data_IF_151013998634
#
_entry.id   IF_151013998634
#
_cell.length_a   1.000
_cell.length_b   1.000
_cell.length_c   1.000
_cell.angle_alpha   90.00
_cell.angle_beta   90.00
_cell.angle_gamma   90.00
#
_symmetry.space_group_name_H-M   'P 1'
#
loop_
_entity.id
_entity.type
_entity.pdbx_description
1 polymer ?
#
# COMPACT_ATOMS: atom_id res chain seq x y z
N UNK A 1 10.00 -21.60 4.08
CA UNK A 1 8.92 -21.29 4.10
C UNK A 1 7.24 -21.84 4.78
N UNK A 2 6.84 -21.28 5.45
CA UNK A 2 5.86 -21.59 6.66
C UNK A 2 4.94 -22.30 5.63
N UNK A 3 4.23 -23.24 6.47
CA UNK A 3 3.15 -24.40 5.85
C UNK A 3 1.86 -22.90 5.69
N UNK A 4 1.83 -22.43 6.17
CA UNK A 4 -0.06 -21.29 6.48
C UNK A 4 0.53 -20.44 5.26
N UNK A 5 1.72 -19.96 4.66
CA UNK A 5 1.82 -18.96 3.50
C UNK A 5 1.76 -19.66 2.35
N UNK A 6 1.84 -21.11 2.21
CA UNK A 6 1.34 -21.86 0.68
C UNK A 6 0.00 -21.69 0.96
N UNK A 7 -0.29 -22.94 1.82
CA UNK A 7 -2.01 -23.58 1.76
C UNK A 7 -2.87 -21.39 1.67
N UNK A 8 -2.33 -20.85 2.91
CA UNK A 8 -3.50 -19.79 2.93
C UNK A 8 -3.36 -18.75 1.54
N UNK A 9 -2.30 -18.55 1.39
CA UNK A 9 -2.08 -17.22 0.39
C UNK A 9 -1.39 -18.00 -1.29
N UNK A 10 -0.69 -18.68 -1.30
CA UNK A 10 0.12 -18.50 -2.21
C UNK A 10 -0.70 -19.59 -3.39
N UNK A 11 -1.27 -20.51 -2.90
CA UNK A 11 -2.21 -21.64 -3.46
C UNK A 11 -3.10 -20.87 -4.23
N UNK A 12 -3.76 -20.54 -2.79
CA UNK A 12 -5.57 -19.71 -4.22
C UNK A 12 -5.21 -18.37 -4.68
N UNK A 13 -3.87 -17.46 -4.45
CA UNK A 13 -3.54 -16.18 -5.55
C UNK A 13 -2.89 -16.89 -6.76
N UNK A 14 -2.08 -17.92 -6.57
CA UNK A 14 -1.59 -18.88 -8.17
C UNK A 14 -3.00 -19.56 -8.95
N UNK A 15 -3.82 -19.94 -8.02
CA UNK A 15 -5.04 -20.42 -8.54
C UNK A 15 -6.22 -19.41 -9.11
N UNK A 16 -6.17 -18.54 -9.19
CA UNK A 16 -7.12 -17.26 -8.81
C UNK A 16 -6.67 -16.39 -10.19
N UNK A 17 -5.47 -15.77 -10.04
CA UNK A 17 -4.39 -15.72 -11.21
C UNK A 17 -4.49 -16.30 -12.41
N UNK A 18 -4.35 -18.03 -12.27
CA UNK A 18 -4.17 -19.12 -13.86
C UNK A 18 -6.03 -18.54 -14.10
N UNK A 19 -6.95 -19.03 -13.03
CA UNK A 19 -8.51 -18.55 -13.66
C UNK A 19 -9.03 -17.57 -14.17
N UNK A 20 -7.97 -16.18 -13.54
CA UNK A 20 -8.43 -15.01 -14.05
C UNK A 20 -7.93 -14.90 -15.62
N UNK A 21 -6.58 -15.30 -15.79
CA UNK A 21 -6.49 -15.44 -17.16
C UNK A 21 -6.72 -16.58 -18.46
N UNK A 22 -6.99 -17.71 -17.63
CA UNK A 22 -8.01 -18.25 -18.67
C UNK A 22 -9.38 -18.06 -19.09
N UNK A 23 -9.91 -17.15 -17.89
CA UNK A 23 -11.64 -16.52 -17.88
C UNK A 23 -11.45 -15.17 -18.68
N UNK A 24 -10.59 -14.53 -18.59
CA UNK A 24 -10.79 -13.41 -19.74
C UNK A 24 -9.73 -12.92 -20.79
N UNK A 25 -8.64 -12.91 -20.94
CA UNK A 25 -7.61 -12.24 -21.92
C UNK A 25 -6.87 -13.65 -22.38
N UNK A 26 -6.12 -14.34 -21.75
CA UNK A 26 -5.35 -14.92 -22.00
C UNK A 26 -3.77 -14.14 -22.20
N UNK A 27 -3.65 -12.92 -21.37
CA UNK A 27 -2.91 -11.54 -20.90
C UNK A 27 -2.28 -12.29 -19.47
N UNK A 28 -1.20 -12.01 -18.94
CA UNK A 28 -0.59 -12.19 -17.28
C UNK A 28 -0.69 -10.87 -17.39
N UNK A 29 -0.52 -9.83 -18.06
CA UNK A 29 -0.33 -8.91 -17.10
C UNK A 29 -2.00 -8.11 -17.11
N UNK A 30 -2.81 -8.17 -17.35
CA UNK A 30 -4.12 -8.10 -17.41
C UNK A 30 -4.63 -8.99 -16.32
N UNK A 31 -4.03 -9.93 -16.51
CA UNK A 31 -4.53 -10.50 -15.38
C UNK A 31 -3.97 -10.32 -13.94
N UNK A 32 -2.74 -10.06 -13.69
CA UNK A 32 -1.91 -9.08 -12.86
C UNK A 32 -2.95 -8.14 -11.86
N UNK A 33 -3.07 -7.23 -13.19
CA UNK A 33 -4.07 -5.95 -12.61
C UNK A 33 -5.41 -6.32 -12.18
N UNK A 34 -6.20 -7.12 -12.66
CA UNK A 34 -7.63 -7.85 -11.96
C UNK A 34 -7.11 -8.44 -11.13
N UNK A 35 -6.43 -9.28 -10.47
CA UNK A 35 -6.15 -9.87 -9.18
C UNK A 35 -5.70 -8.21 -8.56
N UNK A 36 -4.79 -7.74 -8.71
CA UNK A 36 -4.75 -6.42 -7.85
C UNK A 36 -6.09 -5.93 -7.40
N UNK A 37 -6.91 -5.55 -8.36
CA UNK A 37 -7.97 -4.64 -8.64
C UNK A 37 -8.80 -5.61 -7.27
N UNK A 38 -9.01 -6.62 -7.79
CA UNK A 38 -10.34 -7.67 -6.61
C UNK A 38 -9.17 -7.67 -5.47
N UNK A 39 -8.38 -8.00 -5.02
CA UNK A 39 -7.54 -7.84 -3.61
C UNK A 39 -7.75 -6.65 -3.06
N UNK A 40 -7.59 -5.37 -3.46
CA UNK A 40 -7.90 -3.86 -3.11
C UNK A 40 -9.34 -4.11 -3.14
N UNK A 41 -10.44 -4.61 -3.35
CA UNK A 41 -11.72 -4.15 -3.14
C UNK A 41 -11.62 -5.23 -1.78
N UNK A 42 -11.71 -6.50 -1.68
CA UNK A 42 -11.50 -7.08 -0.85
C UNK A 42 -11.08 -6.62 0.21
N UNK A 43 -9.86 -6.03 0.66
CA UNK A 43 -9.78 -5.26 1.60
C UNK A 43 -9.75 -3.90 1.59
N UNK A 44 -11.06 -3.17 1.18
CA UNK A 44 -11.50 -1.79 1.02
C UNK A 44 -11.66 -1.22 2.10
N UNK A 45 -12.44 -2.30 3.17
CA UNK A 45 -13.19 -1.71 4.60
C UNK A 45 -11.87 -1.30 5.44
N UNK A 46 -10.68 -2.36 5.29
CA UNK A 46 -9.27 -2.21 5.97
C UNK A 46 -8.72 -1.11 5.32
N UNK A 47 -8.69 -0.60 4.14
CA UNK A 47 -7.99 0.62 3.38
C UNK A 47 -8.77 2.13 3.73
N UNK A 48 -9.95 1.92 3.81
CA UNK A 48 -11.02 3.15 4.73
C UNK A 48 -10.78 2.89 6.51
N UNK A 49 -10.46 1.87 6.69
CA UNK A 49 -10.24 2.59 8.41
C UNK A 49 -9.04 3.16 8.60
N UNK A 50 -8.03 2.68 8.24
CA UNK A 50 -6.76 3.54 8.01
C UNK A 50 -6.85 4.60 7.08
N UNK A 51 -7.21 4.90 6.61
CA UNK A 51 -7.34 6.16 5.58
C UNK A 51 -8.40 7.52 7.04
N UNK A 52 -9.13 6.74 7.65
CA UNK A 52 -10.16 7.28 8.65
C UNK A 52 -9.01 7.57 9.72
N UNK A 53 -8.91 6.68 10.20
CA UNK A 53 -7.65 7.10 11.63
C UNK A 53 -6.19 7.80 11.30
N UNK A 54 -5.80 7.85 9.83
CA UNK A 54 -5.20 9.05 9.49
C UNK A 54 -5.51 10.49 9.52
N UNK A 55 -6.63 10.19 9.03
CA UNK A 55 -7.29 12.01 9.11
C UNK A 55 -7.29 12.17 10.39
N UNK A 56 -7.45 11.56 11.75
CA UNK A 56 -8.33 11.61 12.76
C UNK A 56 -6.78 12.24 13.55
N UNK A 57 -5.65 11.12 13.38
CA UNK A 57 -4.26 11.31 13.81
C UNK A 57 -3.65 13.05 13.46
N UNK A 58 -3.91 13.28 12.00
CA UNK A 58 -3.60 14.96 11.64
C UNK A 58 -4.51 15.72 12.18
N UNK A 59 -5.70 15.36 12.78
CA UNK A 59 -6.34 16.42 13.42
C UNK A 59 -5.94 16.52 15.11
N UNK A 60 -5.45 15.28 15.65
CA UNK A 60 -5.19 15.33 17.20
C UNK A 60 -3.68 15.33 17.55
N UNK A 61 -3.26 16.24 15.97
CA UNK A 61 -1.44 16.36 16.08
C UNK A 61 -0.74 17.19 16.73
N UNK A 62 -1.63 18.30 16.94
CA UNK A 62 -1.27 19.59 17.74
C UNK A 62 -1.38 19.06 19.41
N UNK A 63 -2.35 18.40 19.93
CA UNK A 63 -2.61 17.47 21.36
C UNK A 63 -1.43 16.58 21.53
N UNK A 64 -0.81 15.74 20.64
CA UNK A 64 0.25 14.89 20.81
C UNK A 64 1.71 15.81 20.73
N UNK A 65 1.48 16.77 20.32
CA UNK A 65 2.85 17.68 20.14
C UNK A 65 2.84 18.59 21.28
N UNK A 66 1.64 19.06 22.17
CA UNK A 66 1.62 19.69 23.38
C UNK A 66 2.39 18.62 24.35
N UNK A 67 2.19 17.25 24.33
CA UNK A 67 2.27 16.11 25.19
C UNK A 67 4.11 15.63 24.92
N UNK A 68 3.94 15.71 23.86
CA UNK A 68 5.64 15.74 23.78
C UNK A 68 6.82 16.97 23.96
N UNK A 69 5.99 18.08 24.47
CA UNK A 69 6.33 19.29 24.92
C UNK A 69 6.50 19.36 26.22
N UNK A 70 5.39 19.07 26.51
CA UNK A 70 5.66 18.84 28.42
C UNK A 70 5.96 17.71 29.26
N UNK A 71 6.02 16.43 28.31
CA UNK A 71 6.92 15.76 29.02
C UNK A 71 8.43 14.95 27.98
N UNK A 72 8.99 16.21 28.08
CA UNK A 72 10.58 15.85 27.03
C UNK A 72 11.07 15.31 27.67
N UNK A 73 11.48 14.80 28.94
CA UNK A 73 12.48 14.47 30.14
C UNK A 73 11.89 13.13 30.93
N UNK A 74 10.63 12.90 30.86
CA UNK A 74 9.42 11.40 31.19
C UNK A 74 9.15 10.78 29.77
N UNK A 75 9.69 10.38 29.44
CA UNK A 75 9.74 9.57 27.73
C UNK A 75 8.60 8.59 28.34
N UNK A 76 8.34 7.92 29.30
CA UNK A 76 7.36 7.10 29.65
C UNK A 76 6.14 7.51 29.63
N UNK A 77 5.82 8.73 30.35
CA UNK A 77 4.71 9.25 31.23
C UNK A 77 4.38 10.17 28.97
N UNK A 78 5.12 10.71 28.50
CA UNK A 78 5.19 11.23 27.34
C UNK A 78 3.93 10.09 26.26
N UNK A 79 4.72 8.77 26.43
CA UNK A 79 3.77 7.42 25.76
C UNK A 79 2.56 7.11 26.20
N UNK A 80 2.73 7.42 27.34
CA UNK A 80 1.29 6.75 28.27
C UNK A 80 0.05 7.85 27.92
N UNK A 81 0.62 9.30 27.91
CA UNK A 81 -0.36 10.00 27.58
C UNK A 81 -0.81 10.40 26.06
N UNK A 82 0.09 10.58 25.29
CA UNK A 82 -0.34 10.19 23.93
C UNK A 82 -0.97 8.72 23.31
N UNK A 83 -1.17 7.65 24.12
CA UNK A 83 -1.80 6.58 24.31
C UNK A 83 -3.30 6.44 24.49
N UNK A 84 -3.38 7.38 25.49
CA UNK A 84 -4.41 7.74 26.26
C UNK A 84 -5.15 8.57 24.97
N UNK A 85 -4.73 9.62 24.68
CA UNK A 85 -5.13 10.42 23.65
C UNK A 85 -5.43 9.73 22.62
N UNK A 86 -4.76 8.54 21.45
CA UNK A 86 -5.30 7.62 20.47
C UNK A 86 -6.24 6.84 21.19
N UNK A 87 -6.47 6.20 22.24
CA UNK A 87 -7.67 5.65 23.10
C UNK A 87 -8.54 6.76 22.83
N UNK A 88 -8.82 7.68 23.67
CA UNK A 88 -10.31 8.53 23.94
C UNK A 88 -10.80 9.26 22.19
N UNK A 89 -9.68 9.28 21.62
CA UNK A 89 -10.11 9.43 19.75
C UNK A 89 -10.55 8.16 19.67
N UNK A 90 -10.25 6.97 19.45
CA UNK A 90 -10.33 5.50 19.18
C UNK A 90 -9.66 5.34 17.93
N UNK A 91 -8.86 5.81 17.56
CA UNK A 91 -7.71 5.95 16.56
C UNK A 91 -6.46 4.76 16.75
N UNK A 92 -6.45 3.89 15.73
CA UNK A 92 -4.94 3.47 15.59
C UNK A 92 -3.53 3.89 14.96
N UNK A 93 -2.37 4.31 16.07
CA UNK A 93 -1.27 5.14 15.60
C UNK A 93 -0.56 4.27 14.44
N UNK A 94 -0.99 3.09 14.94
CA UNK A 94 -0.73 1.96 13.49
C UNK A 94 -1.23 1.25 12.32
N UNK A 95 -2.64 1.86 12.21
CA UNK A 95 -3.14 1.53 11.11
C UNK A 95 -2.68 1.44 9.52
N UNK A 96 -1.37 2.25 9.61
CA UNK A 96 -0.49 2.36 8.48
C UNK A 96 0.55 1.55 8.19
N UNK A 97 1.02 0.88 9.45
CA UNK A 97 1.82 -0.23 9.30
C UNK A 97 0.53 -1.71 8.72
N UNK A 98 0.06 -1.83 9.12
CA UNK A 98 -1.37 -2.63 9.06
C UNK A 98 -1.19 -3.07 7.35
N UNK A 99 -1.40 -2.18 6.74
CA UNK A 99 -1.49 -1.98 5.03
C UNK A 99 -0.24 -2.36 4.70
N UNK A 100 0.96 -1.99 5.12
CA UNK A 100 2.35 -2.67 4.59
C UNK A 100 2.55 -3.94 4.79
N UNK A 101 2.33 -4.39 6.27
CA UNK A 101 2.02 -5.98 6.29
C UNK A 101 1.43 -6.47 5.35
N UNK A 102 0.40 -6.53 5.13
CA UNK A 102 -0.67 -6.96 4.36
C UNK A 102 0.13 -7.67 3.10
N UNK A 103 0.49 -6.26 2.33
CA UNK A 103 1.19 -5.88 1.04
C UNK A 103 2.52 -6.69 0.68
N UNK A 104 3.18 -7.23 1.86
CA UNK A 104 4.60 -7.64 1.71
C UNK A 104 4.32 -9.67 1.21
N UNK A 105 3.16 -10.26 2.16
CA UNK A 105 2.89 -11.49 1.69
C UNK A 105 2.70 -11.67 -0.24
N UNK A 106 1.53 -10.69 -0.15
CA UNK A 106 0.73 -10.69 -1.61
C UNK A 106 2.21 -10.36 -2.56
N UNK A 107 3.18 -9.18 -2.37
CA UNK A 107 4.45 -9.29 -3.32
C UNK A 107 5.32 -10.20 -3.08
N UNK A 108 5.41 -11.28 -2.06
CA UNK A 108 6.10 -12.40 -1.80
C UNK A 108 5.68 -13.36 -3.04
N UNK A 109 4.05 -13.80 -2.73
CA UNK A 109 3.91 -14.45 -3.56
C UNK A 109 3.94 -14.37 -5.00
N UNK A 110 3.07 -12.87 -5.49
CA UNK A 110 3.67 -12.97 -7.06
C UNK A 110 4.59 -13.29 -7.37
N UNK A 111 5.50 -12.95 -6.30
CA UNK A 111 7.22 -12.60 -7.57
C UNK A 111 8.05 -14.32 -6.86
N UNK A 112 7.26 -15.17 -6.71
CA UNK A 112 7.35 -16.34 -6.80
C UNK A 112 7.10 -17.44 -8.07
N UNK A 113 5.53 -16.60 -7.79
CA UNK A 113 4.99 -17.22 -9.48
C UNK A 113 5.45 -16.74 -10.79
N UNK A 114 6.25 -15.57 -11.01
CA UNK A 114 7.11 -15.72 -11.85
C UNK A 114 8.51 -15.68 -12.34
N UNK A 115 9.27 -16.36 -10.73
CA UNK A 115 10.29 -16.14 -10.06
C UNK A 115 11.15 -17.71 -10.32
N UNK A 116 10.10 -18.88 -10.08
CA UNK A 116 9.76 -20.32 -10.22
C UNK A 116 9.40 -20.79 -11.15
N UNK A 117 8.56 -19.70 -12.30
CA UNK A 117 7.42 -20.29 -13.55
C UNK A 117 6.55 -21.10 -12.88
N UNK A 118 5.79 -21.03 -13.69
CA UNK A 118 4.25 -21.68 -13.45
C UNK A 118 4.49 -23.08 -13.47
N UNK A 119 5.33 -24.15 -14.58
CA UNK A 119 5.18 -25.27 -14.59
C UNK A 119 5.69 -26.08 -13.11
N UNK A 120 6.97 -25.24 -12.56
CA UNK A 120 7.28 -25.54 -11.88
C UNK A 120 6.46 -25.07 -10.15
N UNK A 121 5.56 -24.01 -10.39
CA UNK A 121 4.78 -24.08 -9.69
C UNK A 121 3.36 -25.61 -9.10
N UNK A 122 4.02 -26.26 -10.27
CA UNK A 122 3.34 -27.73 -10.28
C UNK A 122 1.90 -27.83 -10.40
N UNK A 123 1.22 -29.21 -10.72
CA UNK A 123 0.22 -29.43 -10.75
C UNK A 123 -0.59 -30.06 -9.86
N UNK A 124 0.49 -30.06 -8.75
CA UNK A 124 -0.14 -30.14 -7.37
C UNK A 124 -0.40 -28.86 -6.73
N UNK A 125 -0.32 -28.21 -7.01
CA UNK A 125 -0.56 -26.63 -5.73
C UNK A 125 -1.84 -25.91 -6.89
N UNK A 126 -2.59 -27.00 -7.90
CA UNK A 126 -3.85 -26.78 -8.94
C UNK A 126 -5.10 -27.11 -7.83
N UNK A 127 -6.17 -26.02 -8.04
CA UNK A 127 -7.13 -27.12 -7.32
C UNK A 127 -7.57 -27.39 -8.71
N UNK A 128 -8.65 -28.84 -8.69
CA UNK A 128 -9.51 -29.71 -9.64
C UNK A 128 -9.65 -29.21 -10.90
N UNK A 129 -10.65 -27.91 -10.33
CA UNK A 129 -11.09 -27.19 -11.28
C UNK A 129 -10.14 -25.99 -12.50
N UNK A 130 -9.10 -25.85 -11.86
CA UNK A 130 -7.95 -24.81 -12.64
C UNK A 130 -7.18 -25.68 -13.21
N UNK A 131 -7.00 -25.64 -14.67
CA UNK A 131 -6.46 -26.10 -15.67
C UNK A 131 -4.72 -25.42 -16.25
N UNK A 132 -3.42 -25.94 -15.77
CA UNK A 132 -2.69 -25.20 -16.51
C UNK A 132 -2.71 -24.97 -18.01
N UNK A 133 -2.81 -23.71 -18.81
CA UNK A 133 -2.41 -23.68 -20.07
C UNK A 133 -1.37 -24.32 -20.58
N UNK A 134 -1.06 -25.18 -21.62
CA UNK A 134 0.06 -26.06 -22.68
C UNK A 134 1.02 -24.58 -22.55
N UNK A 135 0.81 -23.65 -23.39
CA UNK A 135 1.87 -22.73 -23.57
C UNK A 135 1.24 -21.61 -22.75
N UNK A 136 2.27 -20.77 -21.87
CA UNK A 136 2.08 -20.03 -21.04
C UNK A 136 3.37 -18.66 -21.51
N UNK A 137 2.62 -17.84 -22.15
CA UNK A 137 3.15 -16.50 -22.30
C UNK A 137 2.86 -15.42 -21.08
N UNK A 138 4.05 -15.24 -20.96
CA UNK A 138 4.19 -14.22 -19.60
C UNK A 138 4.23 -12.74 -20.17
N UNK A 139 3.79 -12.61 -21.00
CA UNK A 139 3.38 -11.12 -21.63
C UNK A 139 2.25 -10.63 -21.15
N UNK A 140 2.96 -9.23 -21.03
CA UNK A 140 1.97 -7.76 -20.92
C UNK A 140 1.42 -7.35 -22.53
N UNK A 141 0.07 -7.13 -23.18
CA UNK A 141 0.11 -6.21 -24.19
C UNK A 141 0.65 -6.51 -25.44
N UNK A 142 1.13 -7.82 -25.28
CA UNK A 142 2.12 -8.98 -25.97
C UNK A 142 3.39 -8.30 -26.62
N UNK A 143 4.04 -7.52 -25.98
CA UNK A 143 5.08 -7.05 -26.40
C UNK A 143 6.00 -6.58 -24.80
N UNK A 144 5.55 -6.75 -23.80
CA UNK A 144 6.06 -6.53 -21.73
C UNK A 144 6.59 -7.88 -22.17
N UNK A 145 7.40 -8.67 -21.56
CA UNK A 145 7.96 -9.96 -20.87
C UNK A 145 7.91 -9.56 -19.44
N UNK A 146 7.01 -10.24 -18.60
CA UNK A 146 6.71 -9.79 -17.43
C UNK A 146 7.80 -11.28 -16.41
N UNK A 147 8.61 -11.42 -17.10
CA UNK A 147 9.33 -12.73 -16.19
C UNK A 147 10.66 -12.14 -16.07
N UNK A 148 11.20 -10.91 -16.78
CA UNK A 148 12.56 -10.23 -16.49
C UNK A 148 12.50 -8.85 -16.32
N UNK A 149 13.03 -7.55 -15.72
CA UNK A 149 12.70 -6.88 -15.48
C UNK A 149 12.79 -6.09 -16.98
N UNK A 150 11.82 -5.20 -16.69
CA UNK A 150 11.44 -3.98 -17.56
C UNK A 150 11.44 -2.04 -17.06
N UNK A 151 12.74 -1.71 -17.74
CA UNK A 151 13.15 -0.24 -17.11
C UNK A 151 11.59 0.52 -17.19
N UNK A 152 11.46 0.46 -18.50
CA UNK A 152 10.18 1.95 -18.57
C UNK A 152 8.87 1.43 -17.55
N UNK A 153 8.59 0.44 -17.34
CA UNK A 153 7.68 0.18 -16.24
C UNK A 153 7.83 0.04 -14.72
N UNK A 154 9.22 0.02 -14.38
CA UNK A 154 9.84 0.71 -13.30
C UNK A 154 9.87 1.77 -12.81
N UNK A 155 10.18 2.51 -13.98
CA UNK A 155 10.22 4.27 -14.11
C UNK A 155 9.07 4.38 -13.65
N UNK A 156 7.90 4.28 -14.95
CA UNK A 156 6.04 4.35 -14.62
C UNK A 156 5.39 3.79 -13.32
N UNK A 157 6.25 2.95 -12.51
CA UNK A 157 5.13 2.68 -11.33
C UNK A 157 6.37 3.44 -10.48
N UNK A 158 7.28 4.34 -10.14
CA UNK A 158 7.73 5.21 -9.55
C UNK A 158 7.30 6.33 -9.36
N UNK A 159 6.77 6.47 -10.68
CA UNK A 159 6.27 7.91 -10.88
C UNK A 159 4.40 7.49 -10.31
N UNK A 160 3.96 6.59 -10.65
CA UNK A 160 2.02 6.08 -9.74
C UNK A 160 2.69 6.29 -8.43
N UNK A 161 3.60 5.70 -7.76
CA UNK A 161 4.27 5.81 -6.16
C UNK A 161 4.25 7.04 -5.79
N UNK A 162 5.03 8.05 -6.81
CA UNK A 162 5.10 9.63 -6.31
C UNK A 162 3.89 10.16 -6.47
N UNK A 163 3.59 10.22 -7.05
CA UNK A 163 2.08 11.18 -7.12
C UNK A 163 1.08 10.39 -6.42
N UNK A 164 1.06 9.24 -5.57
CA UNK A 164 0.00 9.15 -4.98
C UNK A 164 0.52 9.05 -3.46
N UNK A 165 1.77 9.33 -2.78
CA UNK A 165 2.42 10.05 -1.81
C UNK A 165 2.34 11.19 -1.84
N UNK A 166 2.42 11.78 -3.00
CA UNK A 166 2.07 13.32 -2.74
C UNK A 166 0.92 13.78 -2.59
N UNK A 167 -0.07 12.76 -2.95
CA UNK A 167 -1.45 13.23 -2.90
C UNK A 167 -1.85 13.00 -1.40
N UNK A 168 -1.53 12.00 -0.83
CA UNK A 168 -1.58 12.43 0.50
C UNK A 168 -1.00 13.61 1.15
N UNK A 169 0.25 13.90 0.75
CA UNK A 169 0.46 15.24 1.72
C UNK A 169 0.15 16.37 1.22
N UNK A 170 -0.91 16.55 0.23
CA UNK A 170 -1.40 17.43 -0.21
C UNK A 170 -2.91 17.45 0.70
N UNK A 171 -3.20 16.18 1.10
CA UNK A 171 -4.62 16.31 2.16
C UNK A 171 -4.10 16.62 3.42
N UNK A 172 -3.27 15.96 3.72
CA UNK A 172 -2.40 16.51 5.00
C UNK A 172 -2.21 17.85 5.39
N UNK A 173 -1.62 18.18 4.65
CA UNK A 173 -1.54 20.00 4.83
C UNK A 173 -2.89 20.82 5.12
N UNK A 174 -3.82 20.25 3.50
CA UNK A 174 -4.62 20.94 3.57
C UNK A 174 -5.96 21.19 5.38
N UNK A 175 -5.63 19.58 6.33
CA UNK A 175 -5.88 19.76 7.27
C UNK A 175 -5.26 19.87 8.44
N UNK A 176 -3.93 19.79 8.21
CA UNK A 176 -3.45 20.34 9.02
C UNK A 176 -3.68 21.59 10.18
N UNK A 177 -4.03 21.94 11.42
CA UNK A 177 -4.12 23.78 11.92
C UNK A 177 -2.87 23.25 11.95
N UNK A 178 -2.95 25.81 11.75
CA UNK A 178 -1.71 26.29 11.37
C UNK A 178 -0.14 25.76 11.84
N UNK A 179 0.61 25.68 10.62
CA UNK A 179 1.87 25.23 11.39
C UNK A 179 2.34 26.18 12.30
N UNK A 180 2.02 27.24 12.94
CA UNK A 180 2.72 28.05 14.38
C UNK A 180 2.62 27.10 15.32
N UNK A 181 1.48 26.14 15.56
CA UNK A 181 1.19 25.70 16.36
C UNK A 181 2.67 24.48 16.91
N UNK A 182 3.24 24.06 16.31
CA UNK A 182 4.91 23.21 15.88
C UNK A 182 5.81 24.55 16.59
N UNK A 183 5.63 24.99 17.71
CA UNK A 183 6.37 25.90 18.16
C UNK A 183 8.18 25.43 18.73
N UNK A 184 9.26 26.21 18.88
CA UNK A 184 10.19 25.66 18.93
C UNK A 184 10.70 24.32 19.27
N UNK A 185 10.53 23.43 19.23
CA UNK A 185 11.49 22.06 19.62
C UNK A 185 11.85 21.98 18.26
N UNK A 186 13.21 22.04 18.11
CA UNK A 186 14.18 21.53 17.03
C UNK A 186 13.57 19.68 16.74
N UNK A 187 13.74 19.30 17.87
CA UNK A 187 13.38 17.71 17.50
C UNK A 187 11.99 17.17 17.01
N UNK A 188 11.17 17.78 17.12
CA UNK A 188 9.75 17.70 16.71
C UNK A 188 9.69 18.05 14.92
N UNK A 189 9.91 19.35 14.77
CA UNK A 189 10.63 20.25 13.65
C UNK A 189 11.25 19.08 12.81
N UNK A 190 12.96 18.29 13.25
CA UNK A 190 13.37 17.67 12.54
C UNK A 190 12.47 16.12 12.29
N UNK A 191 11.71 15.93 13.03
CA UNK A 191 10.73 14.13 12.46
C UNK A 191 9.80 14.64 11.83
N UNK A 192 8.97 15.89 11.29
CA UNK A 192 8.66 16.42 10.41
C UNK A 192 9.18 16.69 9.15
N UNK A 193 10.16 17.01 9.03
CA UNK A 193 10.86 17.42 7.85
C UNK A 193 11.62 15.91 7.22
N UNK A 194 11.39 14.85 8.58
CA UNK A 194 12.02 13.72 7.59
C UNK A 194 10.86 12.93 6.98
N UNK A 195 9.89 13.10 7.72
CA UNK A 195 8.78 12.71 7.50
C UNK A 195 8.26 12.77 6.19
N UNK A 196 8.05 14.36 5.70
CA UNK A 196 8.16 15.88 4.26
C UNK A 196 9.37 14.64 3.10
N UNK A 197 10.39 14.00 3.79
CA UNK A 197 11.63 14.01 2.98
C UNK A 197 11.44 12.58 2.23
N UNK A 198 10.39 12.03 3.01
CA UNK A 198 10.55 10.20 3.28
C UNK A 198 9.83 9.96 2.26
N UNK A 199 8.38 10.69 1.69
CA UNK A 199 7.62 10.70 0.51
C UNK A 199 8.83 10.37 -0.87
N UNK A 200 9.65 11.67 -1.00
CA UNK A 200 10.43 11.70 -2.49
C UNK A 200 11.67 10.58 -2.38
N UNK A 201 11.87 9.95 -1.28
CA UNK A 201 12.55 9.00 -0.90
C UNK A 201 12.04 7.81 -1.69
N UNK A 202 10.62 7.23 -0.82
CA UNK A 202 10.44 5.94 -1.01
C UNK A 202 10.32 5.51 -2.34
N UNK A 203 9.63 6.74 -3.09
CA UNK A 203 9.73 5.98 -4.56
C UNK A 203 11.04 5.75 -5.38
N UNK A 204 12.21 6.52 -5.08
CA UNK A 204 13.18 6.15 -5.55
C UNK A 204 14.10 4.77 -4.99
N UNK A 205 13.70 4.55 -3.85
CA UNK A 205 14.30 2.89 -2.96
C UNK A 205 13.45 1.84 -4.45
N UNK A 206 12.01 2.38 -4.36
CA UNK A 206 11.15 0.92 -4.69
C UNK A 206 11.83 1.19 -6.53
N UNK A 207 12.33 1.99 -6.92
CA UNK A 207 12.49 2.43 -8.17
C UNK A 207 13.86 0.91 -8.07
N UNK A 208 14.89 1.11 -7.47
CA UNK A 208 16.18 0.29 -7.09
C UNK A 208 15.30 -1.04 -6.75
N UNK A 209 14.75 -0.76 -6.02
CA UNK A 209 13.98 -2.52 -5.86
C UNK A 209 13.84 -3.10 -6.98
N UNK A 210 12.18 -2.58 -7.86
CA UNK A 210 12.32 -2.99 -9.16
C UNK A 210 13.16 -3.39 -9.92
N UNK A 211 14.13 -2.56 -10.22
CA UNK A 211 15.21 -2.61 -10.94
C UNK A 211 15.93 -3.95 -11.14
N UNK A 212 15.79 -4.90 -9.89
CA UNK A 212 16.60 -6.54 -9.58
C UNK A 212 14.95 -7.43 -10.02
N UNK A 213 13.73 -6.86 -10.44
CA UNK A 213 12.89 -8.11 -10.14
C UNK A 213 12.46 -8.12 -11.29
N UNK A 214 11.60 -9.08 -11.51
CA UNK A 214 10.20 -9.01 -12.99
C UNK A 214 9.34 -8.23 -13.32
N UNK A 215 9.27 -7.70 -14.31
CA UNK A 215 8.43 -6.41 -14.42
C UNK A 215 7.50 -7.17 -14.13
N UNK A 216 6.46 -8.03 -13.61
CA UNK A 216 5.11 -8.32 -12.77
C UNK A 216 5.54 -7.74 -11.64
N UNK A 217 5.84 -8.12 -11.16
CA UNK A 217 6.09 -6.93 -9.13
C UNK A 217 5.83 -5.94 -9.53
N UNK A 218 7.11 -5.07 -10.38
CA UNK A 218 6.95 -3.64 -11.22
C UNK A 218 4.97 -3.08 -11.63
N UNK A 219 4.65 -3.83 -12.30
CA UNK A 219 3.17 -3.77 -12.81
C UNK A 219 2.15 -4.02 -11.73
N UNK A 220 2.47 -4.92 -10.48
CA UNK A 220 1.32 -5.26 -9.49
C UNK A 220 1.51 -3.68 -8.69
N UNK A 221 2.86 -3.71 -8.35
CA UNK A 221 3.23 -2.12 -7.65
C UNK A 221 2.34 -0.90 -8.21
N UNK A 222 2.41 -0.57 -9.49
CA UNK A 222 1.90 0.13 -10.59
C UNK A 222 0.62 0.44 -9.93
N UNK A 223 -0.18 -0.94 -10.16
CA UNK A 223 -1.57 -1.30 -9.94
C UNK A 223 -2.00 -0.47 -8.92
N UNK A 224 -1.45 -0.98 -7.96
CA UNK A 224 -1.44 -0.38 -6.49
C UNK A 224 -1.50 0.85 -5.94
N UNK A 225 -0.24 1.20 -7.18
CA UNK A 225 -0.04 2.58 -6.44
C UNK A 225 -1.55 3.78 -6.89
N UNK A 226 -1.76 3.36 -8.34
CA UNK A 226 -2.75 3.43 -9.16
C UNK A 226 -4.33 3.72 -8.40
N UNK A 227 -4.63 2.79 -8.11
CA UNK A 227 -6.30 2.16 -7.28
C UNK A 227 -5.72 2.87 -5.86
N UNK A 228 -4.36 2.96 -5.16
CA UNK A 228 -4.38 3.42 -3.76
C UNK A 228 -4.80 5.11 -3.80
N UNK A 229 -4.56 5.73 -5.22
CA UNK A 229 -4.70 7.58 -5.37
C UNK A 229 -6.08 7.31 -5.84
N UNK A 230 -6.74 6.90 -6.78
CA UNK A 230 -7.78 6.97 -6.80
C UNK A 230 -8.65 6.37 -4.91
N UNK A 231 -8.38 5.69 -4.70
CA UNK A 231 -9.00 5.08 -3.35
C UNK A 231 -9.10 6.22 -2.37
N UNK A 232 -7.54 7.24 -2.52
CA UNK A 232 -8.08 7.67 -1.44
C UNK A 232 -8.61 9.17 -1.94
N UNK A 233 -8.38 9.55 -3.20
CA UNK A 233 -9.19 10.59 -3.80
C UNK A 233 -11.14 10.44 -3.18
N UNK A 234 -11.59 9.60 -3.49
CA UNK A 234 -12.63 8.97 -2.93
C UNK A 234 -13.53 9.12 -1.84
N UNK A 235 -12.28 8.52 -0.89
CA UNK A 235 -12.33 8.72 0.74
C UNK A 235 -12.53 10.48 1.20
N UNK A 236 -11.05 10.74 0.68
CA UNK A 236 -11.26 12.06 1.11
C UNK A 236 -12.32 13.11 1.07
N UNK A 237 -13.09 12.56 -0.35
CA UNK A 237 -14.63 12.90 -0.94
C UNK A 237 -15.63 13.08 0.28
N UNK A 238 -15.62 11.34 0.74
CA UNK A 238 -16.78 11.13 2.01
C UNK A 238 -16.65 11.25 2.59
N UNK A 239 -15.12 11.48 3.17
CA UNK A 239 -15.03 12.45 4.46
C UNK A 239 -15.44 13.49 4.70
N UNK A 240 -15.14 14.55 3.39
CA UNK A 240 -15.84 16.03 3.56
C UNK A 240 -16.99 16.12 3.47
N UNK A 241 -17.91 15.16 2.78
CA UNK A 241 -19.34 15.61 2.57
C UNK A 241 -19.93 14.57 4.36
N UNK A 242 -19.29 14.48 5.53
CA UNK A 242 -19.52 13.90 6.29
C UNK A 242 -19.51 15.16 7.41
N UNK A 243 -18.07 15.48 7.48
CA UNK A 243 -18.45 17.30 8.06
C UNK A 243 -18.58 17.99 7.38
N UNK A 244 -19.05 18.51 6.03
CA UNK A 244 -19.93 19.62 5.52
C UNK A 244 -21.63 19.03 6.66
N UNK A 245 -22.08 17.97 6.43
CA UNK A 245 -23.46 17.45 6.99
C UNK A 245 -23.14 17.52 8.62
N UNK A 246 -22.51 17.51 9.33
CA UNK A 246 -22.20 17.27 10.68
C UNK A 246 -21.93 18.56 11.48
N UNK A 247 -21.70 19.95 10.42
CA UNK A 247 -21.58 21.56 10.66
C UNK A 247 -22.80 22.10 10.01
N UNK A 248 -23.64 21.46 9.62
CA UNK A 248 -24.72 22.73 9.14
C UNK A 248 -26.10 22.28 9.51
#
# INVERSE_FOLDING_TARGET
MSFLFNEILYKPLLNLLILIYDLVVSDFGVSIILITVLIRFVLLPIFYKSAKDQTILQKIAPQIREIQKKHKENKEEQVRQMMAVYKEHRVNPFSSILLLIIQLPILFALYRVFVGGLPEAGSDKLYSFVHLPEVIHYTFLGFIDLSSPFLALVIITALAQFTQSWLLLRVAKKRAPNPAAAGDNPAIQAAERMSHKMIYFMPVVTAIILFNLPAAVALYWFTTSVFSAIQQLAINKKIREKEIISNA
#
